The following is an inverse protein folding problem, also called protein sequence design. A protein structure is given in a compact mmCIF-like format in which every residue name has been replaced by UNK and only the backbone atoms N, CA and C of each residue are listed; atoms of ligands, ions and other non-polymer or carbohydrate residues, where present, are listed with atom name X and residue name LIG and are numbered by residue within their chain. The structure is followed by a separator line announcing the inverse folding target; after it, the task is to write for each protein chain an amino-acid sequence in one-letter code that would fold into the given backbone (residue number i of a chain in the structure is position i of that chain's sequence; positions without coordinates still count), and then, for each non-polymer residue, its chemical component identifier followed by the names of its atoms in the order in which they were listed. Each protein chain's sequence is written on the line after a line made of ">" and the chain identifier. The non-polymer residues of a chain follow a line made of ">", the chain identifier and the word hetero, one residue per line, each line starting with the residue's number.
data_IF_362394725867
#
_entry.id   IF_362394725867
#
_cell.length_a   1.000
_cell.length_b   1.000
_cell.length_c   1.000
_cell.angle_alpha   90.00
_cell.angle_beta   90.00
_cell.angle_gamma   90.00
#
_symmetry.space_group_name_H-M   'P 1'
#
loop_
_entity.id
_entity.type
_entity.pdbx_description
1 polymer ?
#
# COMPACT_ATOMS: atom_id res chain seq x y z
N UNK A 1 5.05 -6.77 20.36
CA UNK A 1 5.00 -5.16 20.09
C UNK A 1 5.70 -4.47 21.06
N UNK A 2 6.92 -3.82 20.31
CA UNK A 2 7.43 -2.88 22.04
C UNK A 2 6.01 -1.42 22.17
N UNK A 3 6.34 -1.60 23.81
CA UNK A 3 5.85 -0.12 23.96
C UNK A 3 6.86 0.42 25.14
N UNK A 4 6.80 2.31 24.86
CA UNK A 4 7.44 3.05 25.49
C UNK A 4 7.11 3.39 26.91
N UNK A 5 5.98 2.70 27.09
CA UNK A 5 5.48 3.36 28.61
C UNK A 5 4.70 2.27 29.45
N UNK A 6 3.84 1.37 29.19
CA UNK A 6 3.57 0.54 29.37
C UNK A 6 3.29 -1.19 28.78
N UNK A 7 3.74 -2.11 29.52
CA UNK A 7 3.55 -3.49 28.90
C UNK A 7 3.75 -4.48 29.40
N UNK A 8 3.47 -5.55 29.91
CA UNK A 8 3.97 -6.90 30.43
C UNK A 8 5.33 -7.41 30.80
N UNK A 9 6.10 -6.91 30.30
CA UNK A 9 7.53 -7.40 30.86
C UNK A 9 8.44 -6.35 30.51
N UNK A 10 9.24 -5.94 30.86
CA UNK A 10 10.18 -4.22 31.12
C UNK A 10 11.29 -5.26 30.32
N UNK A 11 11.97 -4.58 28.93
CA UNK A 11 13.62 -5.37 28.86
C UNK A 11 14.35 -4.18 28.40
N UNK A 12 15.54 -4.01 29.22
CA UNK A 12 16.19 -3.30 29.19
C UNK A 12 17.60 -3.82 28.53
N UNK A 13 18.62 -3.27 28.14
CA UNK A 13 20.13 -3.13 27.41
C UNK A 13 20.86 -2.34 26.97
N UNK A 14 21.89 -2.66 26.43
CA UNK A 14 22.91 -1.60 25.63
C UNK A 14 22.09 -1.45 23.92
N UNK A 15 22.46 -0.69 23.38
CA UNK A 15 21.79 -0.58 21.54
C UNK A 15 23.46 -0.72 20.98
N UNK A 16 23.79 -1.27 19.87
CA UNK A 16 24.75 -0.98 19.32
C UNK A 16 25.58 0.22 18.91
N UNK A 17 24.95 1.15 19.32
CA UNK A 17 25.61 2.34 19.83
C UNK A 17 26.45 2.80 20.78
N UNK A 18 26.11 1.59 22.23
CA UNK A 18 26.60 1.99 23.49
C UNK A 18 25.35 2.67 24.05
N UNK A 19 24.36 2.89 23.89
CA UNK A 19 23.26 3.72 24.34
C UNK A 19 22.14 2.93 25.29
N UNK A 20 22.09 3.24 26.62
CA UNK A 20 20.88 2.47 26.86
C UNK A 20 19.57 2.38 26.25
N UNK A 21 19.02 0.95 26.39
CA UNK A 21 17.25 1.37 25.96
C UNK A 21 16.50 1.02 26.96
N UNK A 22 15.12 1.32 27.65
CA UNK A 22 14.23 0.40 28.14
C UNK A 22 12.61 0.76 27.16
N UNK A 23 12.79 -0.52 26.90
CA UNK A 23 11.30 -0.65 26.25
C UNK A 23 10.42 -1.66 27.10
N UNK A 24 8.88 -2.21 26.91
CA UNK A 24 8.34 -2.55 27.76
C UNK A 24 7.52 -3.53 26.20
N UNK A 25 7.44 -5.20 26.51
CA UNK A 25 6.56 -5.87 25.49
C UNK A 25 5.37 -5.27 25.76
N UNK A 26 4.83 -4.99 24.57
CA UNK A 26 3.51 -4.27 24.49
C UNK A 26 2.40 -5.65 24.59
N UNK A 27 1.14 -4.98 24.77
CA UNK A 27 0.21 -6.23 24.77
C UNK A 27 -0.17 -7.03 23.07
N UNK A 28 -0.38 -7.58 23.29
CA UNK A 28 -1.11 -8.35 21.82
C UNK A 28 -1.58 -7.51 20.83
N UNK A 29 -1.46 -7.38 19.54
CA UNK A 29 -1.93 -6.44 18.78
C UNK A 29 -3.64 -7.18 18.58
N UNK A 30 -4.94 -6.39 18.73
CA UNK A 30 -5.64 -6.84 17.76
C UNK A 30 -6.24 -6.10 16.42
N UNK A 31 -6.01 -7.65 15.53
CA UNK A 31 -5.75 -7.09 13.91
C UNK A 31 -6.85 -7.42 12.98
N UNK A 32 -8.12 -7.25 14.33
CA UNK A 32 -9.19 -7.74 13.52
C UNK A 32 -9.88 -6.11 13.02
N UNK A 33 -11.35 -6.34 11.98
CA UNK A 33 -12.02 -5.26 11.97
C UNK A 33 -12.98 -5.35 10.90
N UNK A 34 -13.54 -4.49 10.41
CA UNK A 34 -14.56 -4.33 9.81
C UNK A 34 -14.42 -3.53 8.57
N UNK A 35 -14.56 -3.84 7.50
CA UNK A 35 -14.65 -3.00 5.89
C UNK A 35 -16.06 -1.92 6.02
N UNK A 36 -16.11 -0.75 5.10
CA UNK A 36 -16.85 0.23 5.24
C UNK A 36 -18.54 -0.67 4.82
N UNK A 37 -18.21 -1.80 4.07
CA UNK A 37 -19.45 -2.47 3.42
C UNK A 37 -19.89 -3.27 4.74
N UNK A 38 -19.11 -3.61 5.64
CA UNK A 38 -19.90 -4.54 6.90
C UNK A 38 -18.96 -5.77 7.00
N UNK A 39 -18.24 -6.33 6.20
CA UNK A 39 -17.28 -7.73 6.34
C UNK A 39 -16.18 -7.65 7.03
N UNK A 40 -16.25 -8.55 7.76
CA UNK A 40 -15.32 -8.57 9.02
C UNK A 40 -14.01 -9.40 8.66
N UNK A 41 -12.93 -8.79 9.39
CA UNK A 41 -12.09 -9.38 9.09
C UNK A 41 -11.16 -9.70 10.51
N UNK A 42 -10.50 -11.02 10.49
CA UNK A 42 -9.50 -11.07 11.32
C UNK A 42 -7.88 -11.47 11.49
N UNK A 43 -7.58 -10.16 10.92
CA UNK A 43 -6.29 -10.22 11.08
C UNK A 43 -5.91 -9.74 9.27
N UNK A 44 -4.51 -9.73 8.97
CA UNK A 44 -4.18 -8.80 7.76
C UNK A 44 -4.14 -10.18 6.31
N UNK A 45 -4.20 -11.13 6.63
CA UNK A 45 -4.70 -11.87 5.42
C UNK A 45 -5.97 -11.90 5.07
N UNK A 46 -6.92 -12.20 6.01
CA UNK A 46 -8.13 -12.09 5.67
C UNK A 46 -8.50 -10.36 4.92
N UNK A 47 -7.78 -9.62 5.75
CA UNK A 47 -8.29 -8.09 5.07
C UNK A 47 -7.60 -7.93 3.59
N UNK A 48 -6.22 -9.00 3.48
CA UNK A 48 -6.14 -8.34 2.00
C UNK A 48 -7.08 -9.34 0.69
N UNK A 49 -7.72 -10.05 1.42
CA UNK A 49 -8.25 -11.39 0.50
C UNK A 49 -9.48 -10.38 0.29
N UNK A 50 -10.41 -9.78 1.16
CA UNK A 50 -11.35 -8.95 0.65
C UNK A 50 -11.07 -7.80 -0.05
N UNK A 51 -9.73 -6.92 0.06
CA UNK A 51 -9.10 -5.75 -0.84
C UNK A 51 -9.04 -6.36 -1.99
N UNK A 52 -8.77 -7.62 -2.36
CA UNK A 52 -8.68 -8.07 -3.29
C UNK A 52 -10.19 -8.45 -4.09
N UNK A 53 -11.03 -8.74 -3.62
CA UNK A 53 -12.00 -8.73 -4.25
C UNK A 53 -12.68 -7.43 -5.41
N UNK A 54 -11.98 -6.36 -4.96
CA UNK A 54 -11.85 -5.50 -5.98
C UNK A 54 -10.23 -5.08 -6.95
N UNK A 55 -9.68 -5.76 -6.77
CA UNK A 55 -7.98 -5.55 -7.99
C UNK A 55 -8.58 -3.95 -8.52
N UNK A 56 -9.26 -3.56 -9.24
CA UNK A 56 -9.31 -2.41 -10.16
C UNK A 56 -8.76 -0.64 -9.19
N UNK A 57 -9.12 -1.61 -8.00
CA UNK A 57 -8.95 0.01 -7.05
C UNK A 57 -7.44 0.02 -6.58
N UNK A 58 -6.80 -0.78 -6.45
CA UNK A 58 -5.48 -1.17 -5.64
C UNK A 58 -4.43 -1.26 -6.97
N UNK A 59 -4.98 -1.63 -8.20
CA UNK A 59 -4.50 -1.27 -9.42
C UNK A 59 -4.27 0.07 -9.64
N UNK A 60 -5.37 0.56 -9.64
CA UNK A 60 -5.64 2.37 -10.12
C UNK A 60 -4.59 3.05 -8.81
N UNK A 61 -4.59 2.77 -7.92
CA UNK A 61 -3.44 3.79 -6.45
C UNK A 61 -2.56 2.89 -6.81
N UNK A 62 -1.68 2.14 -7.70
CA UNK A 62 -0.55 1.42 -7.88
C UNK A 62 -0.24 2.40 -9.23
N UNK A 63 -0.91 2.44 -10.14
CA UNK A 63 -0.45 3.30 -11.11
C UNK A 63 -0.32 4.58 -10.89
N UNK A 64 -1.40 5.79 -10.18
CA UNK A 64 -1.48 6.72 -9.35
C UNK A 64 0.14 6.95 -9.19
N UNK A 65 0.35 5.85 -8.26
CA UNK A 65 1.85 5.83 -7.20
C UNK A 65 3.23 6.08 -8.26
N UNK A 66 3.41 5.29 -9.97
CA UNK A 66 3.53 4.96 -10.48
C UNK A 66 3.93 6.18 -11.47
N UNK A 67 2.88 6.58 -11.75
CA UNK A 67 2.71 8.04 -12.69
C UNK A 67 3.64 9.02 -11.70
N UNK A 68 3.67 8.83 -10.87
CA UNK A 68 4.14 10.48 -9.92
C UNK A 68 5.96 9.82 -9.78
N UNK A 69 6.07 8.32 -9.70
CA UNK A 69 7.40 8.44 -9.73
C UNK A 69 8.20 8.41 -11.24
N UNK A 70 7.35 8.19 -12.30
CA UNK A 70 8.00 8.10 -13.87
C UNK A 70 7.87 9.75 -14.43
N UNK A 71 7.23 10.54 -13.46
CA UNK A 71 7.01 11.80 -14.23
C UNK A 71 7.16 12.97 -13.22
N UNK A 72 7.50 13.03 -12.08
CA UNK A 72 7.92 14.10 -11.02
C UNK A 72 6.71 14.31 -10.78
N UNK A 73 5.90 14.31 -10.95
CA UNK A 73 4.30 14.64 -10.76
C UNK A 73 3.11 14.29 -10.26
N UNK A 74 2.46 14.20 -9.45
CA UNK A 74 1.12 13.75 -8.72
C UNK A 74 0.16 13.97 -10.25
N UNK A 75 -0.93 13.08 -10.45
CA UNK A 75 -1.69 12.69 -10.93
C UNK A 75 -3.11 13.79 -10.83
N UNK A 76 -3.24 14.64 -11.92
CA UNK A 76 -4.24 15.91 -12.05
C UNK A 76 -5.30 15.15 -12.38
N UNK A 77 -6.68 16.22 -12.46
CA UNK A 77 -8.31 15.71 -13.11
C UNK A 77 -8.13 15.62 -14.39
N UNK A 78 -7.22 15.86 -14.95
CA UNK A 78 -6.89 16.25 -16.30
C UNK A 78 -6.45 14.43 -17.37
N UNK A 79 -5.64 13.70 -15.78
CA UNK A 79 -4.52 12.78 -16.31
C UNK A 79 -5.82 11.27 -15.80
N UNK A 80 -6.98 12.10 -15.63
CA UNK A 80 -8.13 10.58 -15.32
C UNK A 80 -8.44 9.47 -16.58
N UNK A 81 -8.42 10.42 -17.93
CA UNK A 81 -8.95 9.57 -18.94
C UNK A 81 -7.95 8.52 -19.72
N UNK A 82 -5.89 8.55 -19.00
CA UNK A 82 -5.25 8.02 -19.11
C UNK A 82 -4.71 7.28 -18.50
N UNK A 83 -5.08 7.52 -16.84
CA UNK A 83 -4.87 6.16 -16.05
C UNK A 83 -6.29 5.50 -16.11
N UNK A 84 -7.55 5.50 -16.74
CA UNK A 84 -8.54 5.23 -16.68
C UNK A 84 -8.04 3.82 -18.43
N UNK A 85 -7.73 4.60 -19.63
CA UNK A 85 -6.53 4.16 -20.23
C UNK A 85 -5.74 2.94 -20.20
N UNK A 86 -4.81 3.47 -19.38
CA UNK A 86 -4.06 2.31 -18.39
C UNK A 86 -4.57 0.73 -17.99
N UNK A 87 -5.53 1.30 -16.96
CA UNK A 87 -6.13 0.21 -15.91
C UNK A 87 -6.90 -1.09 -17.11
N UNK A 88 -7.63 -0.30 -18.30
CA UNK A 88 -8.51 -1.04 -19.39
C UNK A 88 -7.29 -1.98 -20.25
N UNK A 89 -5.94 -1.35 -20.29
CA UNK A 89 -4.88 -1.84 -21.16
C UNK A 89 -4.61 -3.02 -20.18
N UNK A 90 -4.20 -2.79 -19.11
CA UNK A 90 -3.64 -3.76 -18.34
C UNK A 90 -4.42 -5.10 -17.61
N UNK A 91 -6.06 -4.95 -17.82
CA UNK A 91 -7.01 -5.52 -17.20
C UNK A 91 -6.60 -7.40 -17.62
N UNK A 92 -6.48 -7.61 -19.13
CA UNK A 92 -6.02 -8.88 -19.36
C UNK A 92 -5.01 -9.73 -18.34
N UNK A 93 -4.09 -8.57 -17.97
CA UNK A 93 -2.92 -9.22 -17.59
C UNK A 93 -3.13 -9.27 -15.92
N UNK A 94 -4.60 -8.96 -15.64
CA UNK A 94 -4.89 -9.37 -14.14
C UNK A 94 -4.05 -7.90 -13.46
N UNK A 95 -3.57 -6.70 -13.93
CA UNK A 95 -3.10 -5.52 -13.47
C UNK A 95 -1.48 -5.94 -13.50
N UNK A 96 -0.67 -6.90 -13.73
CA UNK A 96 0.55 -7.19 -13.44
C UNK A 96 1.36 -6.22 -13.67
N UNK A 97 1.92 -5.93 -12.64
CA UNK A 97 3.20 -4.60 -12.80
C UNK A 97 3.58 -4.52 -14.04
N UNK A 98 4.33 -5.44 -14.55
CA UNK A 98 5.09 -5.14 -15.63
C UNK A 98 4.03 -4.32 -16.63
N UNK A 99 2.61 -5.06 -17.03
CA UNK A 99 2.15 -4.34 -18.06
C UNK A 99 1.81 -3.02 -17.60
N UNK A 100 1.57 -2.51 -15.96
CA UNK A 100 1.33 -1.57 -15.72
C UNK A 100 2.80 -0.51 -16.23
N UNK A 101 3.96 -0.81 -15.62
CA UNK A 101 5.30 0.03 -16.23
C UNK A 101 5.01 0.18 -17.65
N UNK A 102 4.95 -0.94 -18.42
CA UNK A 102 4.72 -1.04 -19.97
C UNK A 102 3.71 0.04 -20.21
N UNK A 103 2.66 -0.27 -19.93
CA UNK A 103 1.46 0.64 -20.23
C UNK A 103 1.69 2.25 -20.07
N UNK A 104 2.22 2.43 -18.86
CA UNK A 104 3.04 4.26 -18.45
C UNK A 104 3.74 4.50 -19.36
N UNK A 105 4.57 3.85 -19.64
CA UNK A 105 5.79 4.46 -20.52
C UNK A 105 5.56 4.30 -21.80
N UNK A 106 4.47 4.03 -22.42
CA UNK A 106 3.61 4.22 -23.77
C UNK A 106 2.94 5.12 -23.61
N UNK A 107 2.18 5.76 -22.40
CA UNK A 107 1.21 6.62 -22.30
C UNK A 107 1.38 7.79 -22.79
N UNK A 108 0.37 8.97 -23.00
CA UNK A 108 0.73 10.51 -23.23
C UNK A 108 0.92 10.75 -21.85
N UNK A 109 0.92 10.46 -20.72
CA UNK A 109 1.04 10.94 -19.21
C UNK A 109 3.02 10.76 -19.02
N UNK A 110 3.59 9.58 -20.00
CA UNK A 110 4.71 9.52 -19.66
C UNK A 110 5.45 10.74 -20.87
N UNK A 111 5.03 10.85 -21.89
CA UNK A 111 5.69 11.07 -23.54
C UNK A 111 5.23 12.66 -23.21
N UNK A 112 4.33 13.37 -22.57
CA UNK A 112 3.98 14.72 -23.09
C UNK A 112 3.64 15.43 -21.39
N UNK A 113 3.78 14.78 -20.42
CA UNK A 113 3.39 15.21 -19.19
C UNK A 113 4.50 16.37 -18.90
#
# INVERSE_FOLDING_TARGET
>A
YRSLGEGSERIEGLGRSGNEFVHYIGSAVDASGRLYKGEAFDGIKEFKKLLLQDKEVIARNLIHQLVVYATGSPVAFADRDEVAAILEKTKASDYGVRSIIHAIVQSPLFLRK
#
